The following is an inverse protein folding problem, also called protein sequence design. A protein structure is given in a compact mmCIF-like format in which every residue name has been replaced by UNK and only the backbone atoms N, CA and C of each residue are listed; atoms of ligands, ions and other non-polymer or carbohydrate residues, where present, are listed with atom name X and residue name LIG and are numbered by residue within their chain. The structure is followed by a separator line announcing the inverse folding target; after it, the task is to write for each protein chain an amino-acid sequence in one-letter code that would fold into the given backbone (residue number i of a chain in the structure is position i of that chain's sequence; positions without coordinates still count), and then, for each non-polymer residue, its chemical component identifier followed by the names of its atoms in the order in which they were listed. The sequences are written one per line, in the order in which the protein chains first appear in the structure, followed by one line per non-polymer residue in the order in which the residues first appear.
data_IF_528917705269
#
_entry.id   IF_528917705269
#
_cell.length_a   1.000
_cell.length_b   1.000
_cell.length_c   1.000
_cell.angle_alpha   90.00
_cell.angle_beta   90.00
_cell.angle_gamma   90.00
#
_symmetry.space_group_name_H-M   'P 1'
#
loop_
_entity.id
_entity.type
_entity.pdbx_description
1 polymer ?
#
# COMPACT_ATOMS: atom_id res chain seq x y z
N UNK A 1 -11.46 8.09 17.28
CA UNK A 1 -10.63 8.97 16.49
C UNK A 1 -9.85 8.24 15.69
N UNK A 2 -9.53 9.07 14.36
CA UNK A 2 -8.84 8.65 13.58
C UNK A 2 -7.27 8.51 13.93
N UNK A 3 -6.95 9.74 14.54
CA UNK A 3 -5.48 10.33 15.13
C UNK A 3 -5.17 8.95 16.61
N UNK A 4 -6.18 8.74 17.36
CA UNK A 4 -6.32 7.57 18.35
C UNK A 4 -5.87 5.83 17.40
N UNK A 5 -6.28 6.20 16.42
CA UNK A 5 -6.04 4.44 15.36
C UNK A 5 -3.80 4.84 15.23
N UNK A 6 -3.77 5.97 14.70
CA UNK A 6 -2.32 6.30 14.46
C UNK A 6 -1.65 6.38 15.79
N UNK A 7 -1.90 6.41 16.78
CA UNK A 7 -1.45 6.53 17.88
C UNK A 7 -1.13 4.76 18.47
N UNK A 8 -2.52 4.03 18.02
CA UNK A 8 -2.10 2.59 18.84
C UNK A 8 -1.48 1.73 17.60
N UNK A 9 -1.40 1.95 16.51
CA UNK A 9 -0.11 1.77 15.53
C UNK A 9 0.80 2.03 15.64
N UNK A 10 1.32 3.15 16.30
CA UNK A 10 2.77 3.69 16.62
C UNK A 10 3.22 2.72 17.52
N UNK A 11 2.32 2.83 18.63
CA UNK A 11 2.68 1.79 19.66
C UNK A 11 2.91 0.17 19.43
N UNK A 12 2.10 -0.18 18.72
CA UNK A 12 2.42 -1.94 18.05
C UNK A 12 3.52 -2.09 17.24
N UNK A 13 3.48 -1.31 16.45
CA UNK A 13 5.04 -1.10 16.04
C UNK A 13 6.03 -1.25 16.78
N UNK A 14 6.23 -0.39 17.59
CA UNK A 14 7.38 0.00 18.13
C UNK A 14 7.47 -1.48 19.19
N UNK A 15 6.53 -1.94 19.73
CA UNK A 15 6.21 -3.06 20.53
C UNK A 15 6.67 -4.01 19.79
N UNK A 16 6.31 -4.36 18.69
CA UNK A 16 6.79 -5.85 17.43
C UNK A 16 7.83 -5.32 17.16
N UNK A 17 8.66 -4.19 16.80
CA UNK A 17 10.21 -4.32 16.76
C UNK A 17 11.18 -4.55 17.33
N UNK A 18 11.20 -4.37 19.15
CA UNK A 18 11.83 -4.63 20.06
C UNK A 18 11.49 -6.57 20.77
N UNK A 19 10.63 -6.97 19.64
CA UNK A 19 10.26 -8.41 20.13
C UNK A 19 10.58 -9.22 19.24
N UNK A 20 10.94 -8.44 17.71
CA UNK A 20 11.61 -8.82 16.81
C UNK A 20 10.01 -9.74 16.12
N UNK A 21 8.87 -9.47 16.08
CA UNK A 21 7.84 -10.32 15.62
C UNK A 21 7.11 -9.48 14.44
N UNK A 22 8.53 -9.88 13.34
CA UNK A 22 7.99 -9.21 11.98
C UNK A 22 7.06 -9.45 11.28
N UNK A 23 5.83 -10.36 11.70
CA UNK A 23 5.26 -11.06 11.17
C UNK A 23 3.74 -10.14 10.82
N UNK A 24 4.02 -9.55 11.81
CA UNK A 24 2.58 -8.43 11.65
C UNK A 24 3.02 -7.23 11.45
N UNK A 25 4.42 -6.59 12.20
CA UNK A 25 4.57 -5.41 11.28
C UNK A 25 4.50 -4.54 9.84
N UNK A 26 4.38 -5.72 8.67
CA UNK A 26 4.21 -5.38 7.77
C UNK A 26 2.67 -4.82 7.70
N UNK A 27 1.75 -5.79 7.96
CA UNK A 27 0.37 -5.41 8.06
C UNK A 27 0.39 -3.78 9.30
N UNK A 28 0.43 -3.75 10.03
CA UNK A 28 0.40 -2.77 10.94
C UNK A 28 0.89 -1.19 10.10
N UNK A 29 2.14 -1.68 9.77
CA UNK A 29 2.99 -0.55 8.84
C UNK A 29 2.00 0.23 7.23
N UNK A 30 0.81 -0.84 6.89
CA UNK A 30 0.23 -0.53 6.00
C UNK A 30 -1.09 -0.09 6.28
N UNK A 31 -1.51 -0.52 7.48
CA UNK A 31 -2.59 0.14 8.15
C UNK A 31 -1.65 1.88 8.58
N UNK A 32 -1.16 1.75 9.20
CA UNK A 32 -0.32 2.91 9.86
C UNK A 32 -0.44 3.73 8.61
N UNK A 33 -0.18 3.82 7.05
CA UNK A 33 -0.24 4.06 5.64
C UNK A 33 -1.53 4.86 5.71
N UNK A 34 -2.61 3.93 5.60
CA UNK A 34 -3.81 4.04 5.12
C UNK A 34 -4.24 5.12 6.14
N UNK A 35 -4.15 4.85 7.64
CA UNK A 35 -4.35 5.80 8.98
C UNK A 35 -3.95 7.33 8.39
N UNK A 36 -2.50 7.59 8.12
CA UNK A 36 -1.88 8.80 7.24
C UNK A 36 -2.21 9.54 6.35
N UNK A 37 -2.65 8.65 5.75
CA UNK A 37 -3.67 8.98 4.02
C UNK A 37 -4.68 9.79 4.54
N UNK A 38 -5.33 9.33 5.52
CA UNK A 38 -6.98 9.83 5.92
C UNK A 38 -6.96 10.97 6.43
N UNK A 39 -5.46 11.44 7.56
CA UNK A 39 -5.42 12.46 8.59
C UNK A 39 -4.39 13.48 7.16
N UNK A 40 -4.30 13.24 5.87
CA UNK A 40 -3.72 13.81 4.66
C UNK A 40 -2.75 14.04 4.38
N UNK A 41 -1.33 13.13 5.33
CA UNK A 41 -0.26 13.42 5.61
C UNK A 41 0.30 12.51 4.57
N UNK A 42 0.35 12.29 3.13
CA UNK A 42 0.71 11.93 2.42
C UNK A 42 2.49 11.32 2.22
N UNK A 43 3.28 12.09 3.18
CA UNK A 43 4.31 11.19 2.97
C UNK A 43 4.66 10.41 4.15
N UNK A 44 3.77 10.89 5.19
CA UNK A 44 4.00 9.49 6.18
C UNK A 44 3.35 8.36 5.99
N UNK A 45 2.00 8.41 5.03
CA UNK A 45 1.50 7.13 4.15
C UNK A 45 2.77 6.39 3.42
N UNK A 46 3.74 7.75 2.31
CA UNK A 46 4.43 6.70 1.25
C UNK A 46 5.61 5.87 2.05
N UNK A 47 5.93 6.81 3.27
CA UNK A 47 7.15 5.90 4.25
C UNK A 47 6.86 4.68 4.94
N UNK A 48 5.31 4.41 5.47
CA UNK A 48 4.59 3.32 6.58
C UNK A 48 4.13 2.62 5.58
N UNK A 49 4.03 2.45 3.57
CA UNK A 49 3.71 2.06 3.18
C UNK A 49 4.98 1.15 2.49
N UNK A 50 6.10 1.80 2.16
CA UNK A 50 7.43 1.33 1.77
C UNK A 50 8.34 0.25 2.77
N UNK A 51 8.05 0.61 3.99
CA UNK A 51 8.68 0.06 5.03
C UNK A 51 8.39 -1.31 5.16
N UNK A 52 6.28 -1.09 4.81
CA UNK A 52 5.40 -2.38 4.82
C UNK A 52 6.19 -2.93 4.14
N UNK A 53 6.29 -2.59 2.68
CA UNK A 53 6.60 -3.57 1.70
C UNK A 53 8.25 -4.02 1.75
N UNK A 54 9.07 -3.24 2.52
CA UNK A 54 10.46 -4.05 2.66
C UNK A 54 9.99 -4.99 3.91
N UNK A 55 9.34 -5.04 4.81
CA UNK A 55 9.46 -5.89 5.91
C UNK A 55 8.63 -7.41 5.42
N UNK A 56 7.83 -6.99 4.18
CA UNK A 56 6.82 -7.95 3.60
C UNK A 56 8.23 -8.37 2.94
N UNK A 57 9.03 -8.46 2.20
CA UNK A 57 9.64 -9.21 1.46
C UNK A 57 10.20 -9.79 2.45
N UNK A 58 11.28 -9.08 3.42
CA UNK A 58 11.97 -9.87 4.60
C UNK A 58 11.51 -11.02 5.04
N UNK A 59 10.59 -10.75 5.07
CA UNK A 59 9.99 -12.22 6.00
C UNK A 59 9.03 -12.96 4.75
N UNK A 60 9.08 -13.02 3.52
CA UNK A 60 8.76 -13.69 2.13
C UNK A 60 6.93 -13.64 2.22
N UNK A 61 6.26 -12.28 2.67
CA UNK A 61 4.84 -12.49 2.83
C UNK A 61 4.26 -12.01 1.67
N UNK A 62 4.15 -12.75 0.50
CA UNK A 62 3.88 -12.46 -0.67
C UNK A 62 2.36 -11.87 -0.67
N UNK A 63 1.13 -11.77 0.03
CA UNK A 63 -0.02 -11.15 0.12
C UNK A 63 0.18 -9.80 0.89
N UNK A 64 1.07 -9.51 1.39
CA UNK A 64 1.72 -8.23 2.18
C UNK A 64 2.39 -7.52 1.17
N UNK A 65 3.36 -8.17 0.15
CA UNK A 65 4.16 -7.51 -0.64
C UNK A 65 2.61 -7.17 -1.43
N UNK A 66 1.37 -7.68 -2.07
CA UNK A 66 0.45 -7.35 -2.94
C UNK A 66 -0.10 -5.91 -2.53
N UNK A 67 -0.34 -6.25 -0.95
CA UNK A 67 -0.71 -5.59 -0.46
C UNK A 67 -0.38 -3.76 -0.61
N UNK A 68 0.97 -3.88 0.03
CA UNK A 68 1.78 -2.74 0.02
C UNK A 68 1.97 -1.99 -1.67
N UNK A 69 2.38 -3.03 -2.75
CA UNK A 69 2.07 -2.34 -3.54
C UNK A 69 0.86 -1.50 -4.20
N UNK A 70 -0.69 -2.14 -3.82
CA UNK A 70 -1.80 -1.66 -4.20
C UNK A 70 -1.48 -0.32 -3.37
N UNK A 71 -1.33 -0.04 -2.07
CA UNK A 71 -1.57 1.13 -0.92
C UNK A 71 -0.69 2.10 -1.97
N UNK A 72 0.66 1.46 -2.17
CA UNK A 72 1.25 2.85 -3.16
C UNK A 72 0.74 2.93 -4.11
N UNK A 73 0.39 2.06 -5.00
CA UNK A 73 -0.29 2.62 -6.26
C UNK A 73 -1.77 3.79 -6.24
N UNK A 74 -2.54 3.57 -5.31
CA UNK A 74 -3.52 4.05 -5.08
C UNK A 74 -3.00 5.91 -4.62
N UNK A 75 -1.72 5.91 -3.64
CA UNK A 75 -1.34 6.80 -3.34
C UNK A 75 -0.81 7.64 -4.41
N UNK A 76 -0.04 7.23 -5.57
CA UNK A 76 0.96 7.15 -6.46
C UNK A 76 -0.12 7.61 -7.61
N UNK A 77 -1.21 7.59 -7.66
CA UNK A 77 -2.76 7.78 -8.66
C UNK A 77 -3.34 9.43 -7.82
N UNK A 78 -3.40 9.34 -6.24
CA UNK A 78 -3.84 10.03 -5.70
C UNK A 78 -3.29 11.42 -5.75
N UNK A 79 -1.90 11.67 -6.01
CA UNK A 79 -0.51 12.40 -6.10
C UNK A 79 -0.73 12.82 -7.52
N UNK A 80 -1.48 12.02 -8.39
CA UNK A 80 -1.29 12.62 -10.17
C UNK A 80 -0.15 11.27 -10.64
N UNK A 81 0.65 10.99 -9.69
CA UNK A 81 1.90 10.57 -10.24
C UNK A 81 1.26 8.82 -11.09
N UNK A 82 0.75 9.43 -12.00
CA UNK A 82 0.54 8.11 -12.92
C UNK A 82 1.61 6.94 -13.37
N UNK A 83 2.60 7.51 -14.04
CA UNK A 83 3.27 6.09 -14.36
C UNK A 83 3.59 5.57 -13.24
N UNK A 84 3.93 6.07 -12.15
CA UNK A 84 4.35 5.52 -10.81
C UNK A 84 2.85 4.60 -10.02
N UNK A 85 1.93 4.89 -10.32
CA UNK A 85 0.68 4.13 -10.01
C UNK A 85 0.24 3.24 -10.70
N UNK A 86 0.91 3.03 -12.63
CA UNK A 86 0.80 2.04 -12.79
C UNK A 86 1.36 0.73 -13.14
N UNK A 87 3.01 1.36 -12.78
CA UNK A 87 3.71 0.43 -12.51
C UNK A 87 3.38 -0.08 -10.83
N UNK A 88 2.84 -0.17 -10.20
CA UNK A 88 2.55 -0.16 -8.77
C UNK A 88 1.26 -1.01 -8.64
N UNK A 89 0.21 -0.59 -9.53
CA UNK A 89 -1.02 -1.28 -9.68
C UNK A 89 -1.05 -2.60 -10.28
N UNK A 90 0.29 -2.75 -11.61
CA UNK A 90 0.44 -3.80 -12.13
C UNK A 90 1.17 -5.16 -11.31
N UNK A 91 2.15 -4.33 -10.26
CA UNK A 91 2.89 -5.86 -9.52
C UNK A 91 1.99 -5.64 -8.64
N UNK A 92 0.77 -5.42 -8.16
CA UNK A 92 -0.23 -5.47 -7.30
C UNK A 92 -0.78 -6.61 -7.60
N UNK A 93 -1.77 -6.19 -9.27
CA UNK A 93 -2.62 -7.25 -9.41
C UNK A 93 -1.82 -8.34 -10.02
N UNK A 94 -0.79 -8.88 -10.72
CA UNK A 94 0.43 -10.05 -11.05
C UNK A 94 0.29 -10.92 -9.52
N UNK A 95 0.62 -10.51 -8.50
CA UNK A 95 0.46 -11.18 -7.39
C UNK A 95 -0.75 -11.19 -6.76
N UNK A 96 -1.84 -10.92 -6.86
CA UNK A 96 -3.01 -10.91 -6.59
C UNK A 96 -3.70 -12.07 -7.19
N UNK A 97 -3.22 -12.23 -8.74
CA UNK A 97 -4.26 -13.10 -9.44
C UNK A 97 -3.00 -14.64 -9.08
N UNK A 98 -1.68 -14.50 -8.70
CA UNK A 98 -0.69 -15.98 -8.52
C UNK A 98 -1.52 -16.52 -7.12
N UNK A 99 -1.96 -15.63 -6.20
CA UNK A 99 -2.72 -16.08 -4.56
C UNK A 99 -3.62 -16.00 -5.05
N UNK A 100 -4.35 -15.88 -6.16
CA UNK A 100 -6.25 -16.16 -5.87
C UNK A 100 -6.82 -15.01 -5.36
N UNK A 101 -6.35 -14.46 -4.84
CA UNK A 101 -6.98 -12.99 -4.25
C UNK A 101 -7.99 -12.38 -5.40
N UNK A 102 -8.90 -13.04 -5.75
CA UNK A 102 -9.76 -11.90 -7.03
C UNK A 102 -10.19 -10.82 -6.50
N UNK A 103 -10.89 -10.12 -5.56
CA UNK A 103 -11.57 -9.10 -4.96
C UNK A 103 -10.53 -8.12 -5.24
N UNK A 104 -9.25 -8.75 -5.09
CA UNK A 104 -8.23 -7.57 -4.77
C UNK A 104 -7.85 -7.35 -6.45
N UNK A 105 -7.68 -8.33 -6.74
CA UNK A 105 -7.41 -7.90 -8.44
C UNK A 105 -8.25 -7.65 -9.53
N UNK A 106 -9.53 -7.68 -9.33
CA UNK A 106 -10.54 -6.86 -9.71
C UNK A 106 -10.17 -5.25 -9.49
N UNK A 107 -10.00 -4.97 -8.48
CA UNK A 107 -9.42 -3.39 -7.53
C UNK A 107 -8.69 -2.75 -8.14
N UNK A 108 -7.38 -3.75 -8.27
CA UNK A 108 -5.94 -3.52 -8.94
C UNK A 108 -6.17 -2.97 -10.22
N UNK A 109 -7.22 -3.73 -11.35
CA UNK A 109 -7.47 -3.75 -12.22
C UNK A 109 -8.60 -2.41 -12.72
N UNK A 110 -9.34 -1.81 -12.01
CA UNK A 110 -10.23 -0.59 -11.62
C UNK A 110 -9.15 0.72 -11.82
N UNK A 111 -8.29 -0.11 -10.83
CA UNK A 111 -7.79 0.93 -10.45
C UNK A 111 -6.49 1.62 -12.11
N UNK A 112 -5.90 0.36 -12.69
CA UNK A 112 -5.08 0.74 -13.83
C UNK A 112 -5.95 1.16 -15.21
N UNK A 113 -7.21 0.89 -14.97
CA UNK A 113 -8.35 1.48 -16.04
C UNK A 113 -8.64 2.72 -15.72
N UNK A 114 -8.67 3.56 -14.46
CA UNK A 114 -8.58 5.12 -14.10
C UNK A 114 -7.40 5.27 -14.07
N UNK A 115 -6.31 5.30 -14.14
CA UNK A 115 -4.90 5.37 -14.28
C UNK A 115 -4.91 5.78 -16.34
N UNK A 116 -5.30 4.66 -17.00
CA UNK A 116 -5.39 4.57 -18.49
C UNK A 116 -5.98 5.60 -18.48
N UNK A 117 -7.49 5.65 -18.63
CA UNK A 117 -7.89 6.97 -18.67
C UNK A 117 -7.13 8.75 -18.47
N UNK A 118 -6.76 8.51 -17.05
CA UNK A 118 -5.89 9.81 -16.69
C UNK A 118 -5.06 9.94 -17.92
N UNK A 119 -4.13 9.14 -18.24
CA UNK A 119 -2.97 9.63 -18.98
C UNK A 119 -3.58 9.50 -20.52
N UNK A 120 -4.41 9.06 -21.30
CA UNK A 120 -4.57 9.24 -22.13
C UNK A 120 -5.25 10.98 -22.45
N UNK A 121 -6.52 11.31 -21.28
CA UNK A 121 -6.29 12.42 -21.10
C UNK A 121 -5.62 13.78 -21.01
N UNK A 122 -4.37 12.92 -20.68
CA UNK A 122 -3.39 14.23 -20.15
C UNK A 122 -2.17 14.54 -21.86
N UNK A 123 -2.39 13.51 -22.68
CA UNK A 123 -2.00 13.34 -23.83
C UNK A 123 -2.85 14.35 -25.12
N UNK A 124 -3.95 14.63 -24.85
CA UNK A 124 -5.22 15.40 -25.31
C UNK A 124 -5.09 16.80 -24.88
#
# INVERSE_FOLDING_TARGET
AIEAAKDWYEQAIAALRSKNNIIYLASDLINLGRVSLLLGDSAAAHSSFSEGLQVARECGRVDMIARAYASLAQLAYDLQQLPLAQTNARQALDLFRRLGMQRDADAAERLLASIGAALEAARG
#
